data_IF_100254208980
#
_entry.id   IF_100254208980
#
_cell.length_a   1.000
_cell.length_b   1.000
_cell.length_c   1.000
_cell.angle_alpha   90.00
_cell.angle_beta   90.00
_cell.angle_gamma   90.00
#
_symmetry.space_group_name_H-M   'P 1'
#
loop_
_entity.id
_entity.type
_entity.pdbx_description
1 polymer ?
#
# COMPACT_ATOMS: atom_id res chain seq x y z
N UNK A 1 6.27 20.58 -1.79
CA UNK A 1 5.69 19.83 -0.96
C UNK A 1 6.48 18.99 0.33
N UNK A 2 6.02 19.12 1.51
CA UNK A 2 7.03 18.54 2.50
C UNK A 2 6.54 16.48 2.95
N UNK A 3 7.49 16.15 2.60
CA UNK A 3 6.89 14.31 2.78
C UNK A 3 7.35 14.00 4.40
N UNK A 4 8.47 14.78 5.14
CA UNK A 4 8.59 14.41 6.26
C UNK A 4 7.14 14.87 7.30
N UNK A 5 6.09 14.60 7.03
CA UNK A 5 5.02 15.34 7.99
C UNK A 5 4.04 14.44 8.24
N UNK A 6 3.62 15.17 8.90
CA UNK A 6 1.48 14.00 8.80
C UNK A 6 0.96 14.11 8.27
N UNK A 7 0.04 12.95 7.50
CA UNK A 7 -0.85 12.99 6.77
C UNK A 7 -2.04 13.87 6.74
N UNK A 8 -1.67 14.10 8.27
CA UNK A 8 -3.24 14.99 8.39
C UNK A 8 -3.15 16.77 7.88
N UNK A 9 -1.68 16.75 8.13
CA UNK A 9 -1.01 18.38 7.70
C UNK A 9 -1.25 18.75 6.47
N UNK A 10 -1.65 17.51 5.43
CA UNK A 10 -1.74 17.86 4.28
C UNK A 10 -2.96 18.06 3.21
N UNK A 11 -2.82 18.81 2.30
CA UNK A 11 -4.63 18.47 1.57
C UNK A 11 -4.56 17.34 1.07
N UNK A 12 -5.92 17.22 0.84
CA UNK A 12 -6.29 15.65 0.48
C UNK A 12 -5.76 15.48 -1.04
N UNK A 13 -5.92 16.84 -1.78
CA UNK A 13 -5.06 16.59 -3.22
C UNK A 13 -3.43 16.32 -3.41
N UNK A 14 -2.75 16.82 -1.96
CA UNK A 14 -1.19 16.04 -2.00
C UNK A 14 -1.38 14.49 -1.61
N UNK A 15 -1.98 14.39 -0.36
CA UNK A 15 -2.32 13.16 0.07
C UNK A 15 -2.15 12.05 -1.52
N UNK A 16 -3.17 12.54 -2.53
CA UNK A 16 -3.65 11.53 -3.89
C UNK A 16 -2.38 11.79 -4.72
N UNK A 17 -1.58 12.69 -4.82
CA UNK A 17 -0.38 13.11 -5.26
C UNK A 17 0.41 12.08 -5.03
N UNK A 18 0.72 12.13 -3.47
CA UNK A 18 1.91 11.64 -2.92
C UNK A 18 1.52 9.59 -3.28
N UNK A 19 0.32 9.30 -2.99
CA UNK A 19 -0.33 8.18 -3.11
C UNK A 19 -0.21 7.69 -4.76
N UNK A 20 -0.45 8.45 -5.53
CA UNK A 20 -0.37 8.40 -7.40
C UNK A 20 0.91 7.75 -7.24
N UNK A 21 1.44 8.89 -6.94
CA UNK A 21 3.63 8.63 -7.19
C UNK A 21 3.91 7.82 -6.57
N UNK A 22 3.65 6.54 -5.74
CA UNK A 22 4.04 5.38 -4.77
C UNK A 22 3.42 4.66 -5.98
N UNK A 23 2.37 4.53 -5.79
CA UNK A 23 1.99 3.65 -7.02
C UNK A 23 2.88 3.69 -8.35
N UNK A 24 3.08 4.12 -8.97
CA UNK A 24 4.09 4.79 -10.30
C UNK A 24 5.09 4.36 -9.91
N UNK A 25 5.84 4.45 -8.63
CA UNK A 25 7.01 4.43 -8.07
C UNK A 25 7.17 2.59 -8.06
N UNK A 26 6.24 2.06 -7.65
CA UNK A 26 6.12 0.54 -7.20
C UNK A 26 5.84 -0.53 -9.19
N UNK A 27 5.18 0.02 -9.88
CA UNK A 27 5.11 -0.71 -10.77
C UNK A 27 6.28 -0.15 -11.79
N UNK A 28 7.19 0.84 -11.26
CA UNK A 28 8.57 0.94 -12.16
C UNK A 28 10.04 -0.22 -11.46
N UNK A 29 9.55 0.29 -10.16
CA UNK A 29 10.53 -0.87 -9.15
C UNK A 29 10.26 -1.91 -8.79
N UNK A 30 9.33 -2.19 -8.39
CA UNK A 30 8.82 -3.99 -7.93
C UNK A 30 8.71 -4.85 -9.26
N UNK A 31 7.02 -3.84 -9.85
CA UNK A 31 6.98 -4.91 -10.87
C UNK A 31 5.68 -4.41 -11.30
N UNK A 32 5.21 -5.39 -12.03
CA UNK A 32 4.06 -5.51 -13.17
C UNK A 32 3.31 -6.66 -12.87
N UNK A 33 1.93 -6.84 -13.04
CA UNK A 33 1.03 -7.97 -12.87
C UNK A 33 0.35 -7.98 -14.58
N UNK A 34 0.68 -8.97 -15.29
CA UNK A 34 0.52 -9.33 -16.76
C UNK A 34 -1.03 -9.54 -16.94
N UNK A 35 -1.90 -10.41 -15.92
CA UNK A 35 -3.00 -10.94 -15.84
C UNK A 35 -4.05 -9.61 -15.21
N UNK A 36 -3.65 -8.67 -14.71
CA UNK A 36 -4.38 -7.78 -14.35
C UNK A 36 -4.12 -6.65 -14.71
N UNK A 37 -4.55 -5.35 -14.79
CA UNK A 37 -4.47 -3.53 -15.30
C UNK A 37 -3.94 -3.00 -13.70
N UNK A 38 -3.37 -2.22 -13.78
CA UNK A 38 -3.04 -1.47 -12.87
C UNK A 38 -4.02 -1.10 -11.54
N UNK A 39 -3.63 -1.76 -10.06
CA UNK A 39 -5.32 -1.34 -9.04
C UNK A 39 -5.53 0.26 -9.21
N UNK A 40 -6.72 0.74 -8.46
CA UNK A 40 -7.13 1.49 -8.51
C UNK A 40 -6.48 1.96 -7.25
N UNK A 41 -6.62 2.98 -6.39
CA UNK A 41 -6.09 3.72 -5.09
C UNK A 41 -7.50 3.79 -4.68
N UNK A 42 -7.98 3.78 -3.72
CA UNK A 42 -9.04 4.27 -2.58
C UNK A 42 -8.79 4.60 -1.26
N UNK A 43 -8.48 6.00 -1.12
CA UNK A 43 -7.79 6.78 0.04
C UNK A 43 -9.56 7.43 1.13
N UNK A 44 -9.14 6.80 2.36
CA UNK A 44 -10.80 6.65 2.99
C UNK A 44 -10.23 7.33 4.37
N UNK A 45 -10.75 8.53 4.40
CA UNK A 45 -10.37 9.57 5.78
C UNK A 45 -11.73 9.41 6.64
N UNK A 46 -11.15 9.70 7.94
CA UNK A 46 -12.69 9.28 8.83
C UNK A 46 -12.62 8.10 9.43
N UNK A 47 -13.87 7.66 10.03
CA UNK A 47 -14.10 6.77 10.20
C UNK A 47 -14.85 5.73 9.63
N UNK A 48 -14.24 4.31 9.75
CA UNK A 48 -14.87 3.66 8.50
C UNK A 48 -15.32 2.16 9.28
N UNK A 49 -16.81 2.10 8.96
CA UNK A 49 -17.90 1.16 9.44
C UNK A 49 -17.16 -0.08 9.02
N UNK A 50 -16.47 -0.27 7.98
CA UNK A 50 -16.42 -2.09 7.84
C UNK A 50 -14.90 -2.22 7.70
N UNK A 51 -14.17 -0.92 8.20
CA UNK A 51 -12.87 -1.44 8.42
C UNK A 51 -12.34 -1.19 9.97
N UNK A 52 -11.17 -2.24 10.60
CA UNK A 52 -11.04 -1.88 11.83
C UNK A 52 -10.28 -1.00 11.83
N UNK A 53 -10.03 -0.02 13.03
CA UNK A 53 -9.30 1.12 13.47
C UNK A 53 -7.99 0.44 13.46
N UNK A 54 -7.31 -0.50 13.47
CA UNK A 54 -5.99 -0.96 13.64
C UNK A 54 -5.56 -1.18 11.79
N UNK A 55 -6.63 -1.44 11.01
CA UNK A 55 -6.12 -2.03 9.71
C UNK A 55 -5.62 -0.18 8.52
N UNK A 56 -4.42 -0.71 8.26
CA UNK A 56 -3.69 0.36 7.64
C UNK A 56 -4.42 0.34 6.27
N UNK A 57 -4.40 -0.76 5.98
CA UNK A 57 -5.07 -0.58 4.39
C UNK A 57 -5.17 -2.07 4.28
N UNK A 58 -5.81 -2.74 2.87
CA UNK A 58 -6.20 -3.92 2.20
C UNK A 58 -6.02 -3.75 0.61
N UNK A 59 -5.79 -5.01 -0.10
CA UNK A 59 -5.99 -5.12 -1.42
C UNK A 59 -7.03 -6.10 -1.91
N UNK A 60 -8.35 -5.04 -2.11
CA UNK A 60 -9.42 -6.05 -2.57
C UNK A 60 -9.09 -6.75 -4.01
N UNK A 61 -8.98 -8.06 -4.34
CA UNK A 61 -8.43 -8.86 -5.46
C UNK A 61 -9.80 -8.88 -6.45
N UNK A 62 -10.66 -8.65 -5.75
CA UNK A 62 -12.17 -8.88 -6.43
C UNK A 62 -12.20 -7.56 -7.15
N UNK A 63 -12.15 -6.72 -6.43
CA UNK A 63 -12.27 -5.12 -7.71
C UNK A 63 -11.13 -4.16 -7.92
N UNK A 64 -10.20 -5.63 -7.95
CA UNK A 64 -8.59 -4.86 -8.05
C UNK A 64 -8.35 -3.21 -7.85
N UNK A 65 -8.58 -3.13 -5.92
CA UNK A 65 -8.69 -1.89 -5.18
C UNK A 65 -7.63 -1.85 -4.20
N UNK A 66 -6.66 -1.07 -3.90
CA UNK A 66 -6.18 -0.99 -3.29
C UNK A 66 -6.47 -0.14 -2.39
N UNK A 67 -6.89 -0.16 -1.31
CA UNK A 67 -8.28 1.05 0.22
C UNK A 67 -6.58 0.94 1.42
N UNK A 68 -6.72 2.67 1.34
CA UNK A 68 -6.03 2.91 1.96
C UNK A 68 -6.64 3.92 3.29
N UNK A 69 -6.65 3.46 4.65
CA UNK A 69 -6.91 3.67 5.89
C UNK A 69 -6.23 5.15 6.05
N UNK A 70 -6.47 6.14 5.74
CA UNK A 70 -5.29 7.33 6.14
C UNK A 70 -5.85 7.78 7.48
N UNK A 71 -6.69 7.16 8.38
CA UNK A 71 -6.36 7.59 9.80
C UNK A 71 -5.16 6.87 10.68
N UNK A 72 -5.18 5.13 10.41
CA UNK A 72 -3.63 4.83 10.22
C UNK A 72 -2.71 5.41 10.31
N UNK A 73 -2.56 5.90 9.03
CA UNK A 73 -1.29 6.26 8.16
C UNK A 73 -1.21 7.90 8.71
N UNK A 74 -0.75 7.80 9.95
CA UNK A 74 -0.22 9.14 10.53
C UNK A 74 0.55 9.42 9.69
N UNK A 75 2.19 9.23 9.48
CA UNK A 75 2.84 9.78 8.45
C UNK A 75 3.22 9.39 7.35
N UNK A 76 3.35 10.40 6.68
CA UNK A 76 3.66 9.80 4.62
C UNK A 76 3.99 8.83 4.47
N UNK A 77 5.34 8.48 5.80
CA UNK A 77 5.96 7.27 5.43
C UNK A 77 5.19 5.88 6.10
N UNK A 78 4.35 5.90 6.73
CA UNK A 78 3.43 5.37 6.72
C UNK A 78 2.40 4.68 5.60
N UNK A 79 2.12 5.40 4.80
CA UNK A 79 1.29 5.93 4.07
C UNK A 79 1.36 4.68 2.19
N UNK A 80 3.37 5.65 2.39
CA UNK A 80 4.64 4.53 1.35
C UNK A 80 4.44 3.06 1.64
N UNK A 81 4.82 2.76 3.17
CA UNK A 81 4.69 1.40 3.37
C UNK A 81 3.32 0.61 3.13
N UNK A 82 2.23 1.45 3.29
CA UNK A 82 1.19 0.31 3.42
C UNK A 82 0.64 0.92 1.78
N UNK A 83 1.09 1.00 1.36
CA UNK A 83 1.03 1.21 -0.56
C UNK A 83 2.00 0.24 -1.11
N UNK A 84 3.01 0.25 -1.01
CA UNK A 84 3.84 -1.14 -1.35
C UNK A 84 3.73 -2.39 -0.58
N UNK A 85 3.05 -2.34 0.78
CA UNK A 85 2.67 -3.68 0.88
C UNK A 85 1.67 -4.60 -0.05
N UNK A 86 0.24 -3.18 0.19
CA UNK A 86 -0.84 -3.70 -0.91
C UNK A 86 -0.81 -4.08 -2.42
N UNK A 87 0.23 -3.39 -2.67
CA UNK A 87 0.84 -3.47 -4.50
C UNK A 87 1.65 -4.79 -4.33
N UNK A 88 2.33 -5.37 -3.66
CA UNK A 88 3.40 -6.27 -3.11
C UNK A 88 1.76 -7.33 -3.72
N UNK A 89 0.58 -7.45 -2.51
CA UNK A 89 -0.65 -8.42 -3.06
C UNK A 89 -0.96 -8.33 -4.30
N UNK A 90 -0.82 -7.46 -4.71
CA UNK A 90 -1.41 -7.03 -6.21
C UNK A 90 -0.75 -7.71 -7.52
N UNK A 91 0.89 -8.16 -6.86
CA UNK A 91 1.90 -8.68 -7.97
C UNK A 91 1.76 -10.26 -7.46
N UNK A 92 0.86 -10.98 -6.44
CA UNK A 92 0.76 -12.09 -5.77
C UNK A 92 -0.42 -13.19 -6.57
N UNK A 93 -0.20 -14.46 -6.43
CA UNK A 93 -1.35 -15.42 -6.53
C UNK A 93 -2.81 -15.45 -5.58
N UNK A 94 -2.96 -14.03 -4.96
CA UNK A 94 -4.13 -13.49 -3.92
C UNK A 94 -4.92 -14.77 -4.06
N UNK A 95 -5.56 -14.57 -5.34
CA UNK A 95 -7.27 -14.82 -5.53
C UNK A 95 -6.94 -17.03 -4.94
N UNK A 96 -5.81 -17.48 -5.93
CA UNK A 96 -5.82 -18.32 -5.72
C UNK A 96 -4.87 -19.41 -4.50
N UNK A 97 -3.90 -18.87 -4.28
CA UNK A 97 -2.92 -19.23 -2.72
C UNK A 97 -3.05 -18.97 -1.36
N UNK A 98 -3.65 -17.51 -1.21
CA UNK A 98 -3.71 -16.90 -0.13
C UNK A 98 -4.56 -17.49 1.14
N UNK A 99 -5.24 -18.57 0.52
CA UNK A 99 -6.78 -19.19 1.93
C UNK A 99 -5.92 -20.09 2.48
N UNK A 100 -5.15 -20.74 1.22
CA UNK A 100 -5.15 -22.14 1.35
C UNK A 100 -3.61 -21.50 2.10
N UNK A 101 -2.38 -20.98 1.76
CA UNK A 101 -1.48 -20.66 3.17
C UNK A 101 -1.74 -20.09 4.41
N UNK A 102 -2.67 -19.28 4.21
CA UNK A 102 -3.33 -19.13 5.44
C UNK A 102 -3.65 -20.06 6.57
N UNK A 103 -4.56 -20.65 5.90
CA UNK A 103 -4.69 -22.03 6.53
C UNK A 103 -3.27 -22.98 7.43
N UNK A 104 -2.22 -22.68 6.41
CA UNK A 104 -1.51 -23.85 6.95
C UNK A 104 -0.56 -23.21 7.80
N UNK A 105 -0.12 -21.59 7.89
CA UNK A 105 0.77 -21.47 7.94
C UNK A 105 0.19 -20.19 9.28
N UNK A 106 -0.85 -19.61 9.42
CA UNK A 106 -1.64 -18.78 10.13
C UNK A 106 -1.33 -17.56 9.25
N UNK A 107 -2.00 -15.96 9.74
CA UNK A 107 -1.98 -15.13 8.92
C UNK A 107 -0.55 -14.37 8.95
N UNK A 108 -0.16 -14.00 10.42
CA UNK A 108 1.29 -13.82 10.50
C UNK A 108 2.55 -14.56 9.46
N UNK A 109 2.68 -15.33 9.88
CA UNK A 109 3.39 -15.99 8.66
C UNK A 109 3.09 -16.82 7.52
N UNK A 110 2.15 -16.61 6.97
CA UNK A 110 1.75 -16.84 5.36
C UNK A 110 3.05 -15.99 4.77
N UNK A 111 3.63 -16.82 3.73
CA UNK A 111 4.54 -16.20 3.00
C UNK A 111 4.08 -15.13 1.95
N UNK A 112 2.93 -14.95 2.14
CA UNK A 112 2.72 -13.88 0.66
C UNK A 112 2.41 -12.65 1.79
N UNK A 113 2.13 -12.94 3.23
CA UNK A 113 2.15 -11.68 4.24
C UNK A 113 3.51 -11.10 4.40
N UNK A 114 4.65 -12.12 4.57
CA UNK A 114 6.18 -12.23 4.78
C UNK A 114 6.97 -11.49 3.57
N UNK A 115 6.63 -11.88 2.63
CA UNK A 115 6.84 -11.07 1.10
C UNK A 115 6.44 -9.54 1.25
N UNK A 116 4.90 -9.04 1.52
CA UNK A 116 4.59 -8.15 1.65
C UNK A 116 5.43 -7.18 2.63
N UNK A 117 5.20 -7.67 4.12
CA UNK A 117 6.03 -6.82 4.48
C UNK A 117 7.69 -6.81 4.39
N UNK A 118 8.45 -7.81 4.12
CA UNK A 118 9.47 -7.42 3.45
C UNK A 118 10.13 -6.70 2.36
N UNK A 119 8.54 -6.59 1.52
CA UNK A 119 9.02 -5.42 0.68
C UNK A 119 8.75 -3.77 0.97
N UNK A 120 7.68 -3.64 2.17
CA UNK A 120 7.72 -2.48 2.68
C UNK A 120 8.19 -2.36 3.74
N UNK A 121 9.43 -2.96 4.46
CA UNK A 121 10.86 -2.57 4.95
C UNK A 121 11.68 -2.40 4.29
N UNK A 122 11.92 -2.83 3.22
CA UNK A 122 13.11 -3.10 2.75
C UNK A 122 13.32 -1.94 1.00
N UNK A 123 12.26 -1.40 0.65
CA UNK A 123 12.01 -0.38 -0.06
C UNK A 123 11.24 0.61 -0.45
N UNK A 124 10.73 1.20 1.00
CA UNK A 124 9.80 2.33 1.68
C UNK A 124 11.39 3.53 1.28
N UNK A 125 12.37 3.16 1.77
CA UNK A 125 13.30 4.57 1.85
C UNK A 125 13.80 5.12 0.70
N UNK A 126 14.05 4.18 -0.67
CA UNK A 126 14.64 4.51 -1.64
C UNK A 126 13.06 5.19 -2.57
N UNK A 127 12.10 4.85 -2.33
CA UNK A 127 10.77 4.83 -2.41
C UNK A 127 10.44 6.53 -2.03
N UNK A 128 10.98 6.75 -0.85
CA UNK A 128 10.66 7.58 -0.42
C UNK A 128 11.63 9.19 -0.68
N UNK A 129 13.10 8.39 -1.09
CA UNK A 129 14.08 9.19 -1.66
C UNK A 129 13.57 10.27 -2.70
N UNK A 130 13.01 8.94 -3.85
CA UNK A 130 13.03 9.45 -5.36
C UNK A 130 11.70 9.83 -5.23
N UNK A 131 10.61 10.01 -4.32
CA UNK A 131 9.43 11.08 -4.16
C UNK A 131 9.45 11.81 -3.83
N UNK A 132 10.88 12.29 -3.15
CA UNK A 132 11.17 13.72 -2.65
C UNK A 132 11.99 14.07 -3.75
N UNK A 133 12.83 13.49 -4.55
CA UNK A 133 12.83 14.16 -6.04
C UNK A 133 11.69 14.78 -6.52
N UNK A 134 11.12 14.27 -7.19
CA UNK A 134 9.96 14.13 -7.74
C UNK A 134 9.00 15.29 -7.43
N UNK A 135 8.69 15.46 -6.19
CA UNK A 135 7.69 16.22 -5.48
C UNK A 135 8.13 17.36 -4.65
N UNK A 136 9.15 17.73 -4.72
CA UNK A 136 9.92 18.73 -3.92
C UNK A 136 11.03 19.49 -4.57
#
# INVERSE_FOLDING_TARGET
>A
MKLLTKTESLSFSDVTTIATATINWCEKNIGVNWRYPRPRLSLLGGVIDDMPNTMYGEYDVEDNIIIINLQCNVYVRCLIKTIIHEYTHYLQPIKTKYQKLAKKHGYYDNPLEVEARFNENTKYKDCFKDLKKILC
#
